data_IF_384624794068
#
_entry.id   IF_384624794068
#
_cell.length_a   1.000
_cell.length_b   1.000
_cell.length_c   1.000
_cell.angle_alpha   90.00
_cell.angle_beta   90.00
_cell.angle_gamma   90.00
#
_symmetry.space_group_name_H-M   'P 1'
#
loop_
_entity.id
_entity.type
_entity.pdbx_description
1 polymer ?
#
# COMPACT_ATOMS: atom_id res chain seq x y z
N UNK A 1 -34.40 10.89 -21.00
CA UNK A 1 -33.24 10.38 -20.05
C UNK A 1 -32.08 10.59 -19.40
N UNK A 2 -32.10 9.71 -18.35
CA UNK A 2 -31.22 10.07 -17.19
C UNK A 2 -30.04 9.97 -17.36
N UNK A 3 -29.54 10.89 -17.00
CA UNK A 3 -27.96 10.50 -17.28
C UNK A 3 -27.13 10.39 -15.92
N UNK A 4 -26.41 9.19 -15.52
CA UNK A 4 -25.79 9.19 -14.34
C UNK A 4 -25.94 7.96 -13.48
N UNK A 5 -25.87 6.79 -14.05
CA UNK A 5 -25.80 5.69 -12.85
C UNK A 5 -24.73 5.08 -13.63
N UNK A 6 -23.62 5.78 -13.37
CA UNK A 6 -22.49 4.94 -13.17
C UNK A 6 -22.03 4.61 -11.82
N UNK A 7 -22.52 3.48 -11.98
CA UNK A 7 -22.15 2.49 -10.72
C UNK A 7 -20.48 2.85 -9.92
N UNK A 8 -20.67 3.48 -9.00
CA UNK A 8 -19.59 3.59 -8.19
C UNK A 8 -19.00 2.71 -8.07
N UNK A 9 -18.30 0.93 -8.73
CA UNK A 9 -18.25 0.12 -8.38
C UNK A 9 -17.15 0.44 -7.52
N UNK A 10 -16.91 -0.40 -5.92
CA UNK A 10 -15.42 -0.30 -4.93
C UNK A 10 -14.87 -1.73 -6.04
N UNK A 11 -13.62 -0.69 -6.32
CA UNK A 11 -12.37 -1.73 -7.41
C UNK A 11 -12.52 -2.86 -6.04
N UNK A 12 -11.75 -3.64 -6.42
CA UNK A 12 -11.21 -5.20 -5.19
C UNK A 12 -10.05 -5.05 -4.69
N UNK A 13 -8.99 -4.57 -5.54
CA UNK A 13 -7.78 -3.80 -4.87
C UNK A 13 -7.18 -2.06 -5.68
N UNK A 14 -6.34 -2.26 -4.71
CA UNK A 14 -6.06 -0.37 -5.18
C UNK A 14 -4.50 -0.61 -4.75
N UNK A 15 -3.28 -0.72 -5.64
CA UNK A 15 -2.05 -0.18 -5.29
C UNK A 15 -1.79 1.20 -5.56
N UNK A 16 -0.84 1.96 -4.25
CA UNK A 16 -0.51 3.09 -3.78
C UNK A 16 0.72 3.27 -4.03
N UNK A 17 0.99 4.06 -4.73
CA UNK A 17 2.11 3.99 -5.73
C UNK A 17 2.40 5.55 -4.98
N UNK A 18 1.51 6.81 -5.12
CA UNK A 18 2.13 7.98 -4.71
C UNK A 18 2.15 8.24 -3.39
N UNK A 19 3.62 8.90 -3.03
CA UNK A 19 3.83 9.53 -1.90
C UNK A 19 2.86 10.56 -1.06
N UNK A 20 1.98 10.85 -1.92
CA UNK A 20 0.77 11.89 -1.34
C UNK A 20 0.06 11.43 -1.27
N UNK A 21 -0.67 10.22 -1.70
CA UNK A 21 -1.65 9.46 -1.36
C UNK A 21 -1.24 8.58 -0.18
N UNK A 22 -0.13 8.29 -0.26
CA UNK A 22 0.56 7.57 1.17
C UNK A 22 0.67 8.10 1.95
N UNK A 23 1.11 9.46 2.25
CA UNK A 23 1.31 10.61 3.56
C UNK A 23 0.07 10.96 3.92
N UNK A 24 -1.29 11.04 3.08
CA UNK A 24 -2.53 10.91 3.81
C UNK A 24 -3.05 9.97 4.47
N UNK A 25 -2.10 8.79 4.28
CA UNK A 25 -2.90 7.40 4.48
C UNK A 25 -2.17 7.34 5.88
N UNK A 26 -1.26 8.16 6.67
CA UNK A 26 0.12 8.29 7.66
C UNK A 26 -1.16 8.58 9.18
N UNK A 27 -2.05 9.73 8.19
CA UNK A 27 -2.56 10.17 9.65
C UNK A 27 -3.78 8.64 9.85
N UNK A 28 -3.43 8.79 11.11
CA UNK A 28 -4.33 6.90 12.24
C UNK A 28 -5.98 7.85 11.84
N UNK A 29 -6.49 8.93 12.06
CA UNK A 29 -8.08 8.86 11.84
C UNK A 29 -8.37 8.32 10.36
N UNK A 30 -7.76 9.23 9.36
CA UNK A 30 -8.00 8.67 7.80
C UNK A 30 -7.61 7.31 7.60
N UNK A 31 -6.82 6.67 8.24
CA UNK A 31 -6.42 4.88 8.28
C UNK A 31 -7.39 4.39 8.64
N UNK A 32 -7.97 4.84 9.98
CA UNK A 32 -9.09 4.37 10.26
C UNK A 32 -10.72 4.70 10.00
N UNK A 33 -11.28 5.59 9.24
CA UNK A 33 -12.06 6.00 8.87
C UNK A 33 -12.15 4.90 7.69
N UNK A 34 -11.22 5.06 6.61
CA UNK A 34 -10.38 3.80 5.36
C UNK A 34 -11.07 3.04 5.66
N UNK A 35 -9.89 2.00 6.29
CA UNK A 35 -9.58 0.72 6.73
C UNK A 35 -10.57 0.03 7.60
N UNK A 36 -11.22 0.95 8.36
CA UNK A 36 -11.99 -0.21 9.75
C UNK A 36 -13.71 0.37 9.08
N UNK A 37 -13.71 1.01 8.67
CA UNK A 37 -14.91 1.93 8.84
C UNK A 37 -15.47 1.44 7.33
N UNK A 38 -15.11 2.83 6.22
CA UNK A 38 -15.51 2.62 4.83
C UNK A 38 -15.17 1.31 3.95
N UNK A 39 -14.53 0.70 3.83
CA UNK A 39 -14.09 -0.78 3.32
C UNK A 39 -15.22 -1.59 3.44
N UNK A 40 -15.64 -1.56 4.61
CA UNK A 40 -16.78 -2.70 4.97
C UNK A 40 -18.30 -1.79 4.67
N UNK A 41 -18.72 -0.79 4.92
CA UNK A 41 -19.63 -0.20 4.76
C UNK A 41 -20.12 1.47 4.23
N UNK A 42 -20.83 1.49 3.61
CA UNK A 42 -21.15 3.01 3.01
C UNK A 42 -21.39 3.86 5.00
N UNK A 43 -21.17 5.33 5.00
CA UNK A 43 -21.04 5.83 6.37
C UNK A 43 -21.30 7.63 5.90
N UNK A 44 -22.34 8.16 6.68
CA UNK A 44 -22.45 9.80 6.69
C UNK A 44 -21.17 10.24 7.23
N UNK A 45 -20.73 11.58 7.76
CA UNK A 45 -19.84 11.99 8.47
C UNK A 45 -20.19 11.76 9.88
N UNK A 46 -21.58 12.00 10.21
CA UNK A 46 -22.14 12.37 11.40
C UNK A 46 -22.05 10.69 11.86
N UNK A 47 -22.53 9.34 10.94
CA UNK A 47 -22.03 8.42 11.78
C UNK A 47 -20.47 8.12 11.99
N UNK A 48 -19.75 8.55 11.14
CA UNK A 48 -18.06 8.46 11.40
C UNK A 48 -17.76 9.53 12.62
N UNK A 49 -17.95 10.64 12.59
CA UNK A 49 -17.89 11.14 14.05
C UNK A 49 -18.30 10.29 15.02
N UNK A 50 -19.54 10.09 15.29
CA UNK A 50 -19.79 9.12 16.40
C UNK A 50 -19.36 8.00 16.77
N UNK A 51 -19.09 7.31 15.69
CA UNK A 51 -18.18 5.50 15.82
C UNK A 51 -16.44 5.87 15.88
N UNK A 52 -15.91 7.11 16.06
CA UNK A 52 -14.68 7.56 16.10
C UNK A 52 -14.63 8.24 17.46
N UNK A 53 -15.83 9.29 17.86
CA UNK A 53 -15.49 9.71 19.19
C UNK A 53 -14.96 10.93 19.10
N UNK A 54 -15.05 11.57 17.25
CA UNK A 54 -14.84 13.10 17.05
C UNK A 54 -15.89 14.42 16.64
N UNK A 55 -15.45 15.36 16.39
CA UNK A 55 -16.35 16.32 15.79
C UNK A 55 -16.75 15.97 14.74
N UNK A 56 -18.35 16.21 13.70
CA UNK A 56 -18.59 15.90 12.43
C UNK A 56 -17.47 16.54 11.24
N UNK A 57 -17.12 17.95 12.25
CA UNK A 57 -16.37 19.06 10.94
C UNK A 57 -15.04 18.40 11.05
N UNK A 58 -14.59 18.02 11.73
CA UNK A 58 -12.98 17.75 11.75
C UNK A 58 -12.79 16.43 10.79
N UNK A 59 -14.03 15.04 11.26
CA UNK A 59 -14.17 13.97 10.33
C UNK A 59 -14.72 14.74 9.03
N UNK A 60 -15.13 15.23 8.56
CA UNK A 60 -15.41 16.24 7.27
C UNK A 60 -13.99 16.28 6.23
N UNK A 61 -13.57 17.05 7.06
CA UNK A 61 -12.07 17.50 6.60
C UNK A 61 -11.09 16.79 6.49
N UNK A 62 -11.28 15.19 7.47
CA UNK A 62 -10.68 14.20 6.72
C UNK A 62 -11.06 13.35 5.51
N UNK A 63 -12.09 13.32 5.43
CA UNK A 63 -13.40 12.80 4.59
C UNK A 63 -12.92 13.45 2.90
N UNK A 64 -13.04 15.06 3.39
CA UNK A 64 -12.70 15.89 1.89
C UNK A 64 -11.14 15.82 1.62
N UNK A 65 -10.19 15.52 2.32
CA UNK A 65 -8.75 15.36 1.93
C UNK A 65 -8.24 13.87 1.55
N UNK A 66 -9.04 12.45 2.20
CA UNK A 66 -9.30 11.34 1.70
C UNK A 66 -10.16 11.44 -0.08
N UNK A 67 -10.77 11.99 -0.21
CA UNK A 67 -11.53 12.38 -1.89
C UNK A 67 -10.76 12.88 -2.41
N UNK A 68 -9.56 13.85 -2.23
CA UNK A 68 -8.81 14.63 -3.11
C UNK A 68 -7.63 13.34 -3.56
N UNK A 69 -7.33 13.31 -2.80
CA UNK A 69 -6.72 11.76 -3.40
C UNK A 69 -7.64 10.70 -3.63
N UNK A 70 -8.49 10.59 -3.70
CA UNK A 70 -9.22 9.32 -4.48
C UNK A 70 -9.55 7.65 -4.01
N UNK A 71 -9.00 8.45 -2.24
CA UNK A 71 -9.14 6.82 -1.37
C UNK A 71 -10.80 6.52 -1.00
N UNK A 72 -11.63 8.04 -0.99
CA UNK A 72 -12.96 7.64 -0.64
C UNK A 72 -13.38 8.68 -1.73
N UNK A 73 -15.16 7.47 -1.85
CA UNK A 73 -16.00 8.35 -2.50
C UNK A 73 -17.19 8.52 -2.23
N UNK A 74 -18.15 9.70 -3.03
CA UNK A 74 -19.09 9.81 -2.49
C UNK A 74 -20.19 9.08 -3.20
N UNK A 75 -20.84 8.16 -2.96
CA UNK A 75 -21.36 6.89 -3.65
C UNK A 75 -23.60 7.10 -3.72
N UNK A 76 -23.34 7.92 -2.32
CA UNK A 76 -25.47 8.24 -2.59
C UNK A 76 -25.42 9.83 -1.53
N UNK A 77 -26.75 10.14 -1.88
CA UNK A 77 -27.52 11.28 -1.29
C UNK A 77 -28.59 10.82 -0.61
N UNK A 78 -29.30 10.73 0.66
CA UNK A 78 -30.64 10.98 1.01
C UNK A 78 -31.10 12.53 1.54
N UNK A 79 -31.91 12.64 1.16
CA UNK A 79 -33.05 13.19 2.07
C UNK A 79 -33.93 13.13 3.25
N UNK A 80 -33.60 13.81 4.59
CA UNK A 80 -34.07 13.07 6.06
C UNK A 80 -35.85 13.75 5.83
N UNK A 81 -36.14 12.96 6.20
CA UNK A 81 -37.76 13.70 6.75
C UNK A 81 -37.64 14.76 7.55
N UNK A 82 -36.78 15.82 7.60
CA UNK A 82 -36.73 17.10 8.08
C UNK A 82 -36.31 17.92 7.25
N UNK A 83 -35.97 17.47 5.83
CA UNK A 83 -35.31 18.19 4.62
C UNK A 83 -33.93 18.34 4.67
N UNK A 84 -33.19 17.50 5.01
CA UNK A 84 -31.50 17.75 6.20
C UNK A 84 -30.94 16.65 4.88
N UNK A 85 -29.98 16.95 3.64
CA UNK A 85 -29.63 15.76 2.72
C UNK A 85 -28.13 15.46 3.79
N UNK A 86 -28.25 14.02 3.46
CA UNK A 86 -27.20 13.62 4.13
C UNK A 86 -26.87 12.88 2.94
N UNK A 87 -25.15 12.96 2.99
CA UNK A 87 -24.16 12.47 2.29
C UNK A 87 -23.60 10.66 2.24
N UNK A 88 -23.69 9.83 1.68
CA UNK A 88 -23.24 8.73 2.31
C UNK A 88 -21.61 8.34 1.24
N UNK A 89 -20.84 8.22 2.21
CA UNK A 89 -18.99 7.84 1.53
C UNK A 89 -18.63 6.35 1.80
N UNK A 90 -18.26 6.01 0.60
CA UNK A 90 -17.70 4.50 1.14
C UNK A 90 -16.07 4.95 0.54
N UNK A 91 -15.26 4.22 0.85
CA UNK A 91 -13.72 3.78 0.25
C UNK A 91 -13.69 3.23 -1.36
N UNK A 92 -12.27 3.97 -1.87
CA UNK A 92 -12.98 3.52 -3.77
C UNK A 92 -12.37 1.69 -3.95
N UNK A 93 -11.89 1.30 -3.08
CA UNK A 93 -11.55 -0.32 -2.62
C UNK A 93 -11.44 -0.73 -1.36
N UNK A 94 -11.76 -2.26 -2.08
CA UNK A 94 -11.73 -3.25 -0.94
C UNK A 94 -10.64 -3.25 0.29
N UNK A 95 -9.12 -3.62 -0.72
CA UNK A 95 -8.08 -3.82 -0.45
C UNK A 95 -6.81 -2.79 -0.76
N UNK A 96 -5.90 -2.00 -0.07
CA UNK A 96 -5.21 -1.10 -0.74
C UNK A 96 -3.78 -1.69 -0.20
N UNK A 97 -2.87 -2.12 -1.23
CA UNK A 97 -1.32 -2.07 -1.10
C UNK A 97 -0.40 -1.13 -1.12
N UNK A 98 0.69 -1.13 -0.37
CA UNK A 98 1.15 0.42 -0.10
C UNK A 98 2.66 -0.15 -0.97
N UNK A 99 3.19 0.61 -1.41
CA UNK A 99 4.38 0.10 -2.43
C UNK A 99 5.88 0.26 -1.25
N UNK A 100 6.85 -0.24 -0.45
CA UNK A 100 7.51 -0.28 0.35
C UNK A 100 8.94 0.83 -0.26
N UNK A 101 8.97 0.45 -1.48
CA UNK A 101 10.06 1.09 -2.57
C UNK A 101 9.91 2.87 -2.62
N UNK A 102 8.28 3.03 -3.13
CA UNK A 102 8.65 4.62 -2.73
C UNK A 102 8.33 4.86 -1.78
N UNK A 103 8.12 4.29 -0.42
CA UNK A 103 8.21 5.02 0.86
C UNK A 103 9.46 5.20 1.08
N UNK A 104 10.73 4.28 0.60
CA UNK A 104 12.14 4.71 1.28
C UNK A 104 12.48 5.75 0.39
N UNK A 105 12.05 6.10 -0.67
CA UNK A 105 12.44 7.19 -1.51
C UNK A 105 11.94 8.61 -0.80
N UNK A 106 10.60 8.38 0.17
CA UNK A 106 10.13 9.55 0.17
C UNK A 106 11.21 10.44 1.68
N UNK A 107 10.81 11.25 2.21
CA UNK A 107 11.03 11.89 3.65
C UNK A 107 9.97 11.82 4.64
N UNK A 108 11.06 12.20 5.79
CA UNK A 108 10.28 12.07 7.15
C UNK A 108 9.77 10.93 7.65
N UNK A 109 8.52 11.07 8.16
CA UNK A 109 7.40 9.89 8.51
C UNK A 109 7.28 8.84 7.52
N UNK A 110 7.48 8.87 6.81
CA UNK A 110 7.27 7.36 5.97
C UNK A 110 8.83 6.88 5.35
N UNK A 111 9.47 7.79 5.53
CA UNK A 111 10.93 6.74 5.26
C UNK A 111 11.49 6.11 6.35
N UNK A 112 11.11 7.03 7.92
CA UNK A 112 10.99 6.07 8.97
C UNK A 112 10.39 4.50 9.23
N UNK A 113 9.18 5.22 8.57
CA UNK A 113 8.21 3.89 8.84
C UNK A 113 8.82 2.76 7.56
N UNK A 114 9.08 3.07 6.65
CA UNK A 114 9.61 1.84 5.60
C UNK A 114 11.24 1.50 6.39
N UNK A 115 11.84 2.19 6.98
CA UNK A 115 13.10 1.60 7.59
C UNK A 115 12.35 0.91 8.60
N UNK A 116 11.24 0.99 9.98
CA UNK A 116 11.11 0.31 10.70
C UNK A 116 10.25 -1.13 10.07
N UNK A 117 9.24 -1.02 9.17
CA UNK A 117 9.24 -2.51 8.33
C UNK A 117 10.14 -3.16 7.94
N UNK A 118 11.14 -3.06 6.72
CA UNK A 118 12.10 -3.60 6.64
C UNK A 118 13.42 -4.14 7.91
N UNK A 119 13.26 -3.43 8.66
CA UNK A 119 13.92 -3.75 9.89
C UNK A 119 13.26 -5.26 10.73
N UNK A 120 11.39 -5.07 10.57
CA UNK A 120 11.14 -5.58 11.18
C UNK A 120 10.52 -6.97 10.27
N UNK A 121 11.16 -6.92 9.10
CA UNK A 121 11.51 -8.02 7.88
C UNK A 121 12.47 -8.97 7.87
N UNK A 122 14.00 -7.99 8.71
CA UNK A 122 14.90 -8.52 8.75
C UNK A 122 14.51 -9.05 10.66
N UNK A 123 14.34 -9.04 11.21
CA UNK A 123 14.17 -9.56 12.38
C UNK A 123 13.49 -10.73 12.42
N UNK A 124 11.98 -11.09 11.70
CA UNK A 124 11.13 -12.07 11.04
C UNK A 124 11.92 -13.19 10.71
N UNK A 125 13.06 -12.94 10.44
CA UNK A 125 14.26 -14.16 9.76
C UNK A 125 14.64 -15.16 11.29
N UNK A 126 14.39 -14.74 12.37
CA UNK A 126 14.56 -15.25 13.78
C UNK A 126 13.48 -16.39 13.54
N UNK A 127 12.35 -16.42 13.39
CA UNK A 127 11.75 -17.43 12.65
C UNK A 127 12.28 -18.71 11.92
N UNK A 128 13.14 -18.37 11.27
CA UNK A 128 14.03 -19.33 10.17
C UNK A 128 15.30 -19.94 10.61
N UNK A 129 15.85 -19.55 12.08
CA UNK A 129 17.14 -19.41 12.25
C UNK A 129 17.68 -18.89 12.26
N UNK A 130 17.76 -17.77 11.24
CA UNK A 130 18.53 -16.48 10.79
C UNK A 130 18.57 -15.58 12.12
N UNK A 131 19.90 -15.46 12.79
CA UNK A 131 19.43 -14.29 13.67
C UNK A 131 20.73 -13.30 12.86
N UNK A 132 20.59 -12.29 12.48
CA UNK A 132 21.28 -11.38 12.21
C UNK A 132 21.54 -10.28 13.17
N UNK A 133 22.92 -10.41 14.24
CA UNK A 133 23.28 -8.97 15.03
C UNK A 133 22.93 -8.15 14.75
N UNK A 134 22.63 -6.72 16.36
CA UNK A 134 22.54 -5.52 15.40
C UNK A 134 23.03 -4.99 14.98
N UNK A 135 25.07 -5.08 15.48
CA UNK A 135 25.57 -4.84 14.75
C UNK A 135 25.96 -4.90 12.72
N UNK A 136 25.18 -5.64 12.43
CA UNK A 136 24.97 -5.66 11.47
C UNK A 136 23.71 -5.43 10.60
N UNK A 137 22.90 -5.01 11.33
CA UNK A 137 21.17 -4.65 11.16
C UNK A 137 21.36 -3.01 9.73
N UNK A 138 22.10 -2.98 9.88
CA UNK A 138 22.65 -1.65 8.65
C UNK A 138 22.81 -1.84 7.89
N UNK A 139 23.51 -2.55 7.52
CA UNK A 139 24.34 -3.56 6.47
C UNK A 139 23.26 -3.76 5.82
N UNK A 140 21.90 -4.89 6.44
CA UNK A 140 21.24 -5.77 5.90
C UNK A 140 19.68 -4.67 5.34
N UNK A 141 19.53 -4.07 6.06
CA UNK A 141 18.65 -2.67 5.76
C UNK A 141 19.43 -1.74 4.31
N UNK A 142 20.60 -1.17 3.82
CA UNK A 142 21.00 -1.02 2.80
C UNK A 142 21.16 -2.06 1.79
N UNK A 143 21.03 -3.08 2.00
CA UNK A 143 20.82 -3.81 0.61
C UNK A 143 19.56 -4.36 0.37
N UNK A 144 18.70 -4.44 1.17
CA UNK A 144 17.43 -4.63 1.40
C UNK A 144 16.24 -3.20 0.56
N UNK A 145 16.96 -1.77 0.86
CA UNK A 145 16.99 -0.65 0.36
C UNK A 145 17.02 -1.31 -1.20
N UNK A 146 18.19 -1.23 -1.15
CA UNK A 146 19.07 -1.43 -2.62
C UNK A 146 17.82 -2.10 -3.74
N UNK A 147 17.60 -3.52 -3.42
CA UNK A 147 16.81 -4.18 -3.51
C UNK A 147 15.64 -3.90 -4.19
N UNK A 148 14.69 -3.49 -3.15
CA UNK A 148 13.46 -2.91 -3.53
C UNK A 148 13.46 -1.72 -3.53
N UNK A 149 14.61 -0.76 -4.23
CA UNK A 149 14.72 0.23 -5.11
C UNK A 149 14.79 -0.14 -6.83
N UNK A 150 15.72 -1.35 -6.89
CA UNK A 150 15.82 -1.92 -7.93
C UNK A 150 14.71 -2.52 -8.75
N UNK A 151 13.88 -3.39 -8.21
CA UNK A 151 12.61 -3.71 -8.20
C UNK A 151 11.68 -2.67 -8.84
N UNK A 152 11.47 -1.43 -7.97
CA UNK A 152 10.75 -0.72 -8.54
C UNK A 152 11.00 -0.06 -9.72
N UNK A 153 12.24 0.32 -9.88
CA UNK A 153 12.82 0.71 -11.22
C UNK A 153 12.55 -0.38 -12.73
N UNK A 154 12.25 -1.35 -12.36
CA UNK A 154 12.19 -2.59 -12.87
C UNK A 154 10.69 -2.51 -13.44
N UNK A 155 9.95 -2.13 -12.05
CA UNK A 155 8.89 -2.31 -12.05
C UNK A 155 8.13 -0.95 -13.63
N UNK A 156 8.88 -0.24 -12.84
CA UNK A 156 8.14 1.38 -13.77
C UNK A 156 8.52 1.35 -15.59
N UNK A 157 9.85 0.11 -15.61
CA UNK A 157 9.41 0.01 -16.96
C UNK A 157 8.62 -0.95 -17.80
N UNK A 158 7.70 -1.33 -17.10
CA UNK A 158 6.49 -1.99 -17.41
C UNK A 158 5.13 -1.33 -18.19
N UNK A 159 5.51 -1.84 -19.56
CA UNK A 159 4.83 -1.12 -20.70
C UNK A 159 3.41 -2.23 -21.01
N UNK A 160 2.19 -1.07 -20.89
CA UNK A 160 1.26 -1.85 -21.84
C UNK A 160 1.12 -2.07 -23.23
N UNK A 161 1.05 -2.44 -24.08
CA UNK A 161 1.04 -2.47 -24.90
C UNK A 161 -0.62 -3.02 -25.43
N UNK A 162 -1.08 -3.36 -24.81
CA UNK A 162 -2.86 -3.75 -25.31
C UNK A 162 -3.68 -3.21 -24.14
N UNK A 163 -3.82 -1.69 -24.23
CA UNK A 163 -4.21 -0.80 -23.52
C UNK A 163 -6.04 -1.16 -23.30
N UNK A 164 -6.96 -1.21 -24.32
CA UNK A 164 -8.11 -1.92 -24.47
C UNK A 164 -8.48 -3.29 -24.06
N UNK A 165 -7.13 -4.17 -23.81
CA UNK A 165 -7.47 -5.38 -23.67
C UNK A 165 -7.31 -5.79 -21.73
N UNK A 166 -6.38 -4.67 -21.61
CA UNK A 166 -5.65 -4.16 -20.27
C UNK A 166 -6.88 -4.02 -19.07
N UNK A 167 -7.85 -2.87 -19.97
CA UNK A 167 -9.04 -2.34 -19.37
C UNK A 167 -9.78 -3.53 -19.34
N UNK A 168 -9.94 -4.27 -20.11
CA UNK A 168 -11.50 -5.16 -19.82
C UNK A 168 -11.06 -6.37 -18.70
N UNK A 169 -9.79 -6.24 -18.05
CA UNK A 169 -9.47 -7.11 -16.91
C UNK A 169 -9.98 -6.48 -15.85
N UNK A 170 -9.59 -7.47 -14.93
CA UNK A 170 -10.65 -7.04 -13.46
C UNK A 170 -8.79 -6.56 -12.85
N UNK A 171 -9.28 -5.94 -11.52
CA UNK A 171 -7.46 -5.55 -10.52
C UNK A 171 -6.80 -5.95 -10.33
N UNK A 172 -7.53 -7.77 -10.09
CA UNK A 172 -7.26 -8.40 -9.90
C UNK A 172 -5.83 -9.32 -10.99
N UNK A 173 -6.59 -9.68 -11.86
CA UNK A 173 -5.91 -10.37 -13.07
C UNK A 173 -4.66 -9.22 -13.48
N UNK A 174 -5.10 -7.63 -13.79
CA UNK A 174 -3.95 -7.07 -13.80
C UNK A 174 -2.86 -6.85 -13.23
N UNK A 175 -3.11 -7.00 -11.45
CA UNK A 175 -2.11 -7.21 -11.02
C UNK A 175 -1.40 -8.66 -10.53
N UNK A 176 -2.13 -9.54 -11.07
CA UNK A 176 -1.34 -10.93 -11.80
C UNK A 176 -1.00 -10.67 -12.79
N UNK A 177 -0.74 -10.61 -13.97
CA UNK A 177 -0.07 -9.97 -15.28
C UNK A 177 1.03 -9.13 -14.82
N UNK A 178 0.81 -8.17 -14.16
CA UNK A 178 1.90 -7.41 -13.90
C UNK A 178 3.11 -7.71 -13.06
N UNK A 179 2.18 -9.49 -11.98
CA UNK A 179 2.95 -9.60 -11.30
C UNK A 179 4.41 -10.68 -12.11
N UNK A 180 3.39 -11.60 -12.88
CA UNK A 180 4.30 -12.07 -13.85
C UNK A 180 5.28 -11.63 -14.85
N UNK A 181 4.85 -10.63 -15.28
CA UNK A 181 5.94 -9.82 -16.43
C UNK A 181 6.81 -9.58 -15.35
N UNK A 182 7.06 -8.57 -14.28
CA UNK A 182 7.93 -8.18 -13.48
C UNK A 182 9.40 -9.21 -12.65
N UNK A 183 8.20 -10.67 -12.47
CA UNK A 183 9.36 -12.01 -12.29
C UNK A 183 10.30 -11.83 -13.62
N UNK A 184 9.67 -12.21 -14.74
CA UNK A 184 10.70 -12.16 -15.88
C UNK A 184 11.56 -11.08 -16.53
N UNK A 185 10.81 -9.77 -15.83
CA UNK A 185 12.40 -8.74 -16.31
C UNK A 185 13.19 -8.48 -14.84
N UNK A 186 12.42 -9.20 -13.87
CA UNK A 186 13.50 -8.87 -12.39
C UNK A 186 14.51 -10.16 -13.09
N UNK A 187 14.08 -11.71 -13.83
CA UNK A 187 15.45 -12.77 -13.81
C UNK A 187 16.16 -12.14 -14.70
N UNK A 188 16.08 -11.39 -15.32
CA UNK A 188 17.11 -10.69 -16.77
C UNK A 188 17.74 -9.42 -16.36
N UNK A 189 17.29 -8.73 -15.23
CA UNK A 189 18.07 -7.52 -14.48
C UNK A 189 19.43 -8.10 -13.94
N UNK A 190 20.32 -8.15 -14.90
CA UNK A 190 21.63 -8.40 -13.84
C UNK A 190 22.34 -7.74 -12.80
N UNK A 191 21.81 -6.88 -12.21
CA UNK A 191 21.74 -6.03 -11.32
C UNK A 191 21.21 -6.37 -10.03
N UNK A 192 19.87 -6.72 -10.19
CA UNK A 192 19.19 -6.93 -9.36
C UNK A 192 19.94 -8.35 -8.80
N UNK A 193 19.75 -9.20 -9.70
CA UNK A 193 19.91 -10.46 -9.98
C UNK A 193 21.61 -10.60 -8.90
N UNK A 194 22.82 -9.49 -9.13
CA UNK A 194 23.65 -8.98 -8.11
C UNK A 194 23.83 -8.16 -7.05
N UNK A 195 22.27 -8.05 -7.17
CA UNK A 195 21.41 -7.62 -5.43
C UNK A 195 21.42 -8.91 -4.70
N UNK A 196 20.48 -9.70 -5.69
CA UNK A 196 19.92 -10.98 -4.37
C UNK A 196 21.17 -11.62 -4.01
N UNK A 197 22.09 -11.75 -5.10
CA UNK A 197 23.55 -12.73 -4.24
C UNK A 197 23.94 -12.14 -3.00
N UNK A 198 23.78 -11.24 -3.36
CA UNK A 198 24.52 -10.35 -2.06
C UNK A 198 23.94 -10.36 -0.49
N UNK A 199 22.48 -10.43 -0.94
CA UNK A 199 21.38 -10.80 0.57
C UNK A 199 21.67 -11.86 0.52
N UNK A 200 21.70 -12.82 0.06
CA UNK A 200 21.96 -14.25 -0.05
C UNK A 200 22.77 -14.85 1.10
N UNK A 201 23.93 -14.31 0.56
CA UNK A 201 25.53 -14.32 1.38
C UNK A 201 25.54 -13.98 2.10
N UNK A 202 24.71 -12.92 2.39
CA UNK A 202 25.00 -11.79 3.77
C UNK A 202 24.11 -12.38 4.92
N UNK A 203 22.48 -13.61 4.10
CA UNK A 203 21.63 -13.81 5.04
C UNK A 203 22.51 -15.73 5.51
N UNK A 204 22.97 -16.28 4.26
CA UNK A 204 23.21 -17.66 4.42
C UNK A 204 24.45 -17.39 5.88
N UNK A 205 25.53 -16.38 5.60
CA UNK A 205 26.75 -16.07 7.04
C UNK A 205 26.16 -16.39 7.92
N UNK A 206 24.65 -16.02 8.39
CA UNK A 206 24.16 -16.42 9.74
C UNK A 206 23.41 -17.51 9.73
N UNK A 207 23.23 -18.13 9.38
CA UNK A 207 22.61 -19.85 9.27
C UNK A 207 23.25 -20.41 9.51
N UNK A 208 24.65 -20.62 9.00
CA UNK A 208 25.81 -21.31 9.18
C UNK A 208 26.16 -21.01 10.60
N UNK A 209 26.69 -20.25 11.25
CA UNK A 209 27.25 -19.75 12.41
C UNK A 209 25.91 -20.60 13.74
N UNK A 210 24.97 -20.45 13.36
CA UNK A 210 23.74 -21.23 14.53
C UNK A 210 23.69 -22.74 14.50
N UNK A 211 24.19 -23.78 13.03
CA UNK A 211 24.33 -25.11 12.87
C UNK A 211 25.59 -25.36 14.09
N UNK A 212 26.59 -25.01 14.33
CA UNK A 212 27.63 -25.20 14.85
C UNK A 212 27.78 -25.32 16.84
N UNK A 213 26.60 -24.96 17.48
CA UNK A 213 26.28 -24.97 18.63
C UNK A 213 25.44 -25.90 19.32
N UNK A 214 25.22 -27.52 18.40
CA UNK A 214 24.36 -28.09 19.01
C UNK A 214 24.86 -29.23 18.82
#
# INVERSE_FOLDING_TARGET
MNPANTSHRMKDLEVISDPNTIKVLFDKIRALIVFKYLVNQEMTVKQLADAIGKNPGNVLRHIERLKSVGLVQQVRTEKTTTGIVQRYYRATAREYRLGIADMIQANGAMRTYAKDRLRNMVLGLESYGVIIPETKMDDALVILEQLFERENQISSQLTIINAEFWNSLSTHQQEDASRLMREVMIMRDKEYLKLTEKWCTFVMSFMETNRGEN
#
